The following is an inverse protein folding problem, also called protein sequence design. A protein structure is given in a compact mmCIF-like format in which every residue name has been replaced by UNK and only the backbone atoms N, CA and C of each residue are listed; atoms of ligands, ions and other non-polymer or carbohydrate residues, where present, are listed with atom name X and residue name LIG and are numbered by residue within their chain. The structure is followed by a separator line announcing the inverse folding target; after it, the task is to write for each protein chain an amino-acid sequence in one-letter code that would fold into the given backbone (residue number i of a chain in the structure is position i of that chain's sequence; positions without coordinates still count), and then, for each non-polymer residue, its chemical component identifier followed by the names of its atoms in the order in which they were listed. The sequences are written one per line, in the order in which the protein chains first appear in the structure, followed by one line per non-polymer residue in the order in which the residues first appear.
data_IF_946999465746
#
_entry.id   IF_946999465746
#
_cell.length_a   1.000
_cell.length_b   1.000
_cell.length_c   1.000
_cell.angle_alpha   90.00
_cell.angle_beta   90.00
_cell.angle_gamma   90.00
#
_symmetry.space_group_name_H-M   'P 1'
#
loop_
_entity.id
_entity.type
_entity.pdbx_description
1 polymer ?
#
# COMPACT_ATOMS: atom_id res chain seq x y z
N UNK A 1 -26.66 -45.09 17.98
CA UNK A 1 -26.45 -43.97 18.85
C UNK A 1 -25.03 -43.23 18.86
N UNK A 2 -24.28 -43.45 18.17
CA UNK A 2 -22.78 -42.80 17.47
C UNK A 2 -22.53 -41.77 16.73
N UNK A 3 -23.44 -42.21 15.66
CA UNK A 3 -23.62 -41.60 13.90
C UNK A 3 -23.59 -40.51 13.77
N UNK A 4 -23.35 -39.33 14.98
CA UNK A 4 -23.49 -37.68 14.52
C UNK A 4 -21.94 -37.35 15.53
N UNK A 5 -21.22 -37.91 16.47
CA UNK A 5 -19.73 -37.58 16.22
C UNK A 5 -19.87 -35.90 17.45
N UNK A 6 -21.30 -36.26 17.99
CA UNK A 6 -21.78 -35.18 19.08
C UNK A 6 -21.19 -36.23 20.68
N UNK A 7 -20.45 -34.80 21.06
CA UNK A 7 -20.58 -35.07 22.81
C UNK A 7 -21.07 -34.54 23.49
N UNK A 8 -22.21 -35.21 24.57
CA UNK A 8 -22.80 -34.30 25.74
C UNK A 8 -21.72 -33.87 26.43
N UNK A 9 -22.21 -32.86 26.63
CA UNK A 9 -21.20 -31.57 27.81
C UNK A 9 -22.16 -31.35 28.91
N UNK A 10 -23.27 -31.58 29.09
CA UNK A 10 -24.34 -31.40 30.43
C UNK A 10 -24.38 -32.86 31.00
N UNK A 11 -24.21 -33.69 32.11
CA UNK A 11 -24.14 -34.67 32.23
C UNK A 11 -24.94 -35.12 33.85
N UNK A 12 -24.65 -33.97 34.71
CA UNK A 12 -25.60 -33.37 35.77
C UNK A 12 -27.08 -33.24 35.86
N UNK A 13 -27.61 -33.38 37.05
CA UNK A 13 -29.11 -33.22 36.92
C UNK A 13 -29.58 -31.53 36.66
N UNK A 14 -30.43 -31.24 35.70
CA UNK A 14 -30.61 -29.75 35.53
C UNK A 14 -31.72 -29.72 36.36
N UNK A 15 -32.90 -30.49 36.72
CA UNK A 15 -34.14 -30.50 37.61
C UNK A 15 -33.56 -31.22 38.95
N UNK A 16 -33.57 -30.43 40.20
CA UNK A 16 -33.87 -31.35 40.91
C UNK A 16 -34.86 -30.82 42.39
N UNK A 17 -35.36 -31.96 42.88
CA UNK A 17 -37.14 -32.17 43.63
C UNK A 17 -36.02 -32.78 45.03
N UNK A 18 -36.90 -32.37 46.24
CA UNK A 18 -36.81 -33.30 47.31
C UNK A 18 -37.13 -34.84 47.01
N UNK A 19 -37.48 -35.55 45.80
CA UNK A 19 -37.20 -36.95 45.97
C UNK A 19 -36.36 -37.04 44.18
N UNK A 20 -36.61 -36.26 43.69
CA UNK A 20 -35.87 -36.82 41.93
C UNK A 20 -34.93 -35.95 41.67
N UNK A 21 -33.93 -36.22 40.78
CA UNK A 21 -33.21 -35.82 40.45
C UNK A 21 -33.01 -36.22 39.00
N UNK A 22 -33.41 -35.21 37.75
CA UNK A 22 -33.45 -35.64 36.52
C UNK A 22 -32.60 -34.64 35.56
N UNK A 23 -31.94 -35.45 34.24
CA UNK A 23 -31.36 -34.55 33.87
C UNK A 23 -32.38 -33.99 32.62
N UNK A 24 -33.14 -32.88 32.20
CA UNK A 24 -33.94 -32.09 31.39
C UNK A 24 -33.28 -31.66 30.79
N UNK A 25 -32.50 -30.81 30.83
CA UNK A 25 -31.47 -29.62 29.40
C UNK A 25 -30.03 -30.66 29.24
N UNK A 26 -30.10 -30.98 28.20
CA UNK A 26 -28.53 -31.21 27.14
C UNK A 26 -27.95 -30.43 26.16
N UNK A 27 -27.25 -30.82 26.07
CA UNK A 27 -26.08 -29.84 25.82
C UNK A 27 -24.99 -30.76 24.49
N UNK A 28 -24.88 -30.60 23.57
CA UNK A 28 -24.69 -31.40 22.51
C UNK A 28 -23.60 -31.08 21.89
N UNK A 29 -22.21 -31.35 21.40
CA UNK A 29 -20.77 -30.28 20.55
C UNK A 29 -20.40 -31.52 19.86
N UNK A 30 -20.05 -30.92 18.54
CA UNK A 30 -19.36 -31.90 17.92
C UNK A 30 -17.74 -31.12 17.71
N UNK A 31 -17.06 -30.15 18.30
CA UNK A 31 -16.06 -29.16 18.66
C UNK A 31 -15.87 -28.83 20.14
N UNK A 32 -15.64 -30.24 21.29
CA UNK A 32 -15.17 -30.46 22.93
C UNK A 32 -14.05 -29.78 23.07
N UNK A 33 -13.07 -29.08 22.10
CA UNK A 33 -11.70 -28.48 22.19
C UNK A 33 -12.26 -26.76 21.93
N UNK A 34 -13.26 -26.56 21.78
CA UNK A 34 -13.99 -24.80 21.91
C UNK A 34 -14.41 -24.98 23.29
N UNK A 35 -14.95 -25.63 24.46
CA UNK A 35 -15.84 -25.65 25.53
C UNK A 35 -14.29 -25.53 26.47
N UNK A 36 -14.62 -24.74 27.60
CA UNK A 36 -13.66 -24.11 28.31
C UNK A 36 -14.01 -24.93 29.47
N UNK A 37 -15.28 -24.50 29.73
CA UNK A 37 -16.14 -25.53 30.95
C UNK A 37 -17.75 -25.21 30.65
N UNK A 38 -18.18 -26.11 31.46
CA UNK A 38 -19.72 -26.12 31.79
C UNK A 38 -20.12 -26.44 32.92
N UNK A 39 -21.46 -26.24 33.34
CA UNK A 39 -21.63 -25.78 34.82
C UNK A 39 -23.53 -25.67 35.14
N UNK A 40 -24.13 -26.12 36.29
CA UNK A 40 -25.33 -26.21 36.49
C UNK A 40 -25.56 -24.82 37.77
N UNK A 41 -25.18 -24.06 37.48
CA UNK A 41 -25.32 -23.09 39.10
C UNK A 41 -26.72 -23.54 39.74
N UNK A 42 -26.55 -23.66 41.07
CA UNK A 42 -27.71 -24.08 42.10
C UNK A 42 -28.04 -23.11 42.72
N UNK A 43 -29.15 -22.38 41.22
CA UNK A 43 -29.37 -20.78 42.19
C UNK A 43 -30.61 -20.92 42.85
N UNK A 44 -30.42 -20.81 44.46
CA UNK A 44 -31.92 -21.58 45.23
C UNK A 44 -33.50 -20.92 44.77
N UNK A 45 -33.68 -20.77 43.43
CA UNK A 45 -34.85 -19.80 43.11
C UNK A 45 -35.77 -20.70 42.28
N UNK A 46 -35.16 -21.80 42.17
CA UNK A 46 -36.15 -22.82 40.97
C UNK A 46 -35.85 -24.08 41.52
N UNK A 47 -36.60 -25.50 41.37
CA UNK A 47 -36.35 -26.60 41.20
C UNK A 47 -35.75 -27.25 39.78
N UNK A 48 -35.67 -26.35 38.80
CA UNK A 48 -35.12 -26.19 37.41
C UNK A 48 -33.94 -25.33 37.50
N UNK A 49 -32.36 -25.84 37.39
CA UNK A 49 -31.25 -25.44 37.41
C UNK A 49 -30.81 -24.75 36.12
N UNK A 50 -30.62 -23.56 35.65
CA UNK A 50 -29.87 -22.81 34.31
C UNK A 50 -28.52 -24.12 34.21
N UNK A 51 -28.71 -23.83 32.93
CA UNK A 51 -27.12 -24.90 32.54
C UNK A 51 -26.52 -23.53 31.72
N UNK A 52 -25.05 -23.50 31.96
CA UNK A 52 -24.07 -22.39 31.69
C UNK A 52 -23.03 -23.14 30.80
N UNK A 53 -22.57 -22.43 29.64
CA UNK A 53 -21.48 -23.26 29.37
C UNK A 53 -20.50 -22.05 28.44
N UNK A 54 -19.06 -22.12 28.96
CA UNK A 54 -18.30 -21.30 28.39
C UNK A 54 -17.48 -22.00 27.21
N UNK A 55 -17.89 -20.94 26.42
CA UNK A 55 -16.70 -21.57 25.16
C UNK A 55 -15.21 -20.29 24.98
N UNK A 56 -14.44 -21.15 24.39
CA UNK A 56 -12.74 -20.11 23.40
C UNK A 56 -13.92 -19.45 22.95
N UNK A 57 -14.11 -18.59 23.24
CA UNK A 57 -14.28 -17.43 21.82
C UNK A 57 -13.30 -16.50 21.04
N UNK A 58 -12.92 -17.13 19.59
CA UNK A 58 -12.26 -16.53 18.98
C UNK A 58 -13.49 -15.52 18.70
N UNK A 59 -13.69 -14.42 18.78
CA UNK A 59 -14.32 -13.22 18.15
C UNK A 59 -13.92 -13.14 17.34
N UNK A 60 -14.70 -13.36 15.46
CA UNK A 60 -13.97 -13.55 14.40
C UNK A 60 -13.63 -11.62 14.20
N UNK A 61 -12.25 -11.60 13.67
CA UNK A 61 -11.64 -10.16 13.88
C UNK A 61 -12.82 -9.64 12.52
N UNK A 62 -13.20 -8.70 13.11
CA UNK A 62 -14.67 -8.12 12.34
C UNK A 62 -13.69 -7.47 11.12
N UNK A 63 -14.15 -8.02 10.12
CA UNK A 63 -13.59 -8.19 8.92
C UNK A 63 -13.73 -6.34 8.28
N UNK A 64 -12.52 -5.84 8.76
CA UNK A 64 -12.73 -4.61 8.32
C UNK A 64 -12.82 -4.14 6.74
N UNK A 65 -13.77 -3.46 6.78
CA UNK A 65 -14.09 -3.77 4.66
C UNK A 65 -12.92 -2.78 4.28
N UNK A 66 -12.17 -3.54 3.05
CA UNK A 66 -11.45 -3.23 2.31
C UNK A 66 -12.02 -1.62 1.70
N UNK A 67 -11.00 -0.33 2.11
CA UNK A 67 -11.47 0.99 1.96
C UNK A 67 -10.38 1.60 0.85
N UNK A 68 -10.34 2.19 0.36
CA UNK A 68 -9.35 3.16 -0.87
C UNK A 68 -9.56 4.65 -0.43
N UNK A 69 -8.74 5.30 -0.53
CA UNK A 69 -8.28 6.62 -0.32
C UNK A 69 -8.21 7.61 -0.96
N UNK A 70 -9.38 8.82 -1.37
CA UNK A 70 -9.02 9.41 -3.01
C UNK A 70 -8.87 10.95 -2.29
N UNK A 71 -8.52 11.79 -3.10
CA UNK A 71 -8.51 13.54 -3.47
C UNK A 71 -9.88 13.55 -3.73
N UNK A 72 -11.15 14.53 -3.02
CA UNK A 72 -12.30 15.04 -3.43
C UNK A 72 -12.34 15.97 -3.94
N UNK A 73 -13.12 16.25 -5.47
CA UNK A 73 -13.09 17.47 -6.33
C UNK A 73 -14.51 17.74 -6.54
N UNK A 74 -15.50 17.40 -5.84
CA UNK A 74 -16.57 17.82 -5.56
C UNK A 74 -17.06 19.46 -5.57
N UNK A 75 -16.08 19.65 -4.44
CA UNK A 75 -16.18 21.74 -4.51
C UNK A 75 -14.96 21.66 -4.69
N UNK A 76 -14.06 21.45 -6.00
CA UNK A 76 -12.76 21.86 -6.16
C UNK A 76 -12.95 23.03 -6.72
N UNK A 77 -12.32 24.21 -6.14
CA UNK A 77 -12.29 25.89 -7.12
C UNK A 77 -10.81 26.30 -7.31
N UNK A 78 -10.76 26.07 -8.79
CA UNK A 78 -9.61 26.33 -9.15
C UNK A 78 -9.06 27.95 -8.88
N UNK A 79 -9.86 28.68 -8.79
CA UNK A 79 -9.75 29.90 -8.81
C UNK A 79 -9.11 30.38 -7.53
N UNK A 80 -9.58 29.74 -6.49
CA UNK A 80 -8.88 29.61 -5.17
C UNK A 80 -7.59 29.09 -4.79
N UNK A 81 -7.19 27.76 -5.37
CA UNK A 81 -6.72 27.04 -5.14
C UNK A 81 -5.19 27.35 -6.03
N UNK A 82 -5.43 28.49 -7.37
CA UNK A 82 -4.04 28.65 -8.01
C UNK A 82 -3.82 30.21 -7.05
N UNK A 83 -4.68 31.35 -6.44
CA UNK A 83 -4.79 31.95 -5.57
C UNK A 83 -3.20 31.50 -4.25
N UNK A 84 -3.78 30.54 -3.73
CA UNK A 84 -2.79 30.09 -3.15
C UNK A 84 -1.81 29.45 -3.29
N UNK A 85 -1.30 29.01 -4.24
CA UNK A 85 -0.65 28.40 -5.20
C UNK A 85 0.15 30.03 -5.13
N UNK A 86 -0.54 30.65 -5.75
CA UNK A 86 0.71 31.99 -5.90
C UNK A 86 1.21 32.39 -4.51
N UNK A 87 0.93 32.46 -3.18
CA UNK A 87 1.41 32.52 -1.98
C UNK A 87 2.50 31.86 -1.55
N UNK A 88 2.79 30.36 -2.11
CA UNK A 88 3.39 29.53 -1.37
C UNK A 88 5.25 30.62 -1.69
N UNK A 89 5.98 30.23 -0.74
CA UNK A 89 7.64 30.71 -0.83
C UNK A 89 8.52 29.64 -1.06
N UNK A 90 8.29 29.33 -2.61
CA UNK A 90 8.98 28.46 -3.33
C UNK A 90 10.15 28.64 -2.59
N UNK A 91 11.04 29.95 -2.83
CA UNK A 91 12.22 29.88 -2.74
C UNK A 91 12.75 29.30 -1.70
N UNK A 92 12.48 28.75 -0.62
CA UNK A 92 12.61 28.03 0.44
C UNK A 92 13.37 26.78 0.16
N UNK A 93 13.25 26.08 -0.90
CA UNK A 93 14.04 25.17 -1.70
C UNK A 93 15.47 25.30 -1.54
N UNK A 94 15.63 26.66 -1.62
CA UNK A 94 17.29 27.13 -2.23
C UNK A 94 18.21 27.21 -0.59
N UNK A 95 17.50 26.79 0.42
CA UNK A 95 18.03 27.10 1.96
C UNK A 95 18.76 25.63 2.31
N UNK A 96 18.06 24.42 1.08
CA UNK A 96 18.63 23.39 1.55
C UNK A 96 19.87 22.89 1.06
N UNK A 97 21.08 22.19 0.81
CA UNK A 97 21.83 21.97 0.27
C UNK A 97 21.40 20.57 0.14
N UNK A 98 20.93 19.33 0.71
CA UNK A 98 20.47 18.28 0.18
C UNK A 98 19.07 18.53 -0.74
N UNK A 99 18.87 17.49 -1.67
CA UNK A 99 18.23 16.99 -2.55
C UNK A 99 16.76 17.04 -2.02
N UNK A 100 16.94 15.65 -1.11
CA UNK A 100 16.08 14.88 -0.69
C UNK A 100 15.08 15.94 0.34
N UNK A 101 16.04 16.74 1.24
CA UNK A 101 15.53 18.12 1.69
C UNK A 101 14.70 18.89 1.54
N UNK A 102 15.48 19.36 0.40
CA UNK A 102 14.82 20.59 -0.70
C UNK A 102 13.53 20.11 -1.08
N UNK A 103 13.52 18.92 -1.51
CA UNK A 103 12.13 18.15 -2.31
C UNK A 103 11.01 17.99 -1.29
N UNK A 104 11.49 17.10 0.14
CA UNK A 104 10.52 17.12 1.30
C UNK A 104 9.89 18.36 1.40
N UNK A 105 11.02 19.93 1.96
CA UNK A 105 10.39 20.99 1.92
C UNK A 105 9.39 21.66 0.65
N UNK A 106 9.79 21.26 -0.58
CA UNK A 106 9.06 21.31 -2.02
C UNK A 106 7.52 20.60 -1.43
N UNK A 107 7.68 19.16 -1.30
CA UNK A 107 6.06 18.67 -1.13
C UNK A 107 5.59 18.73 0.31
N UNK A 108 6.01 19.32 1.00
CA UNK A 108 5.25 19.94 2.57
C UNK A 108 4.21 21.10 1.84
N UNK A 109 5.22 21.95 1.33
CA UNK A 109 4.11 23.62 0.59
C UNK A 109 3.25 23.00 -0.38
N UNK A 110 3.34 22.13 -1.35
CA UNK A 110 2.47 22.18 -2.12
C UNK A 110 1.18 21.07 -2.07
N UNK A 111 1.18 20.14 -1.24
CA UNK A 111 0.95 19.21 -0.47
C UNK A 111 -0.31 19.64 0.93
N UNK A 112 0.60 21.00 1.57
CA UNK A 112 -0.35 21.28 2.40
C UNK A 112 -1.65 22.52 1.92
N UNK A 113 -1.25 23.23 0.73
CA UNK A 113 -2.03 24.01 -0.37
C UNK A 113 -3.23 22.67 -0.81
N UNK A 114 -2.77 21.47 -1.48
CA UNK A 114 -3.74 20.86 -1.64
C UNK A 114 -4.74 19.79 -0.83
N UNK A 115 -3.96 19.64 0.13
CA UNK A 115 -4.82 19.47 1.51
C UNK A 115 -5.84 20.47 1.84
N UNK A 116 -5.48 21.98 1.58
CA UNK A 116 -6.89 22.53 2.05
C UNK A 116 -7.66 22.57 0.78
N UNK A 117 -7.23 21.77 -0.25
CA UNK A 117 -8.54 22.04 -1.35
C UNK A 117 -9.02 21.07 -1.56
N UNK A 118 -8.10 20.02 -1.77
CA UNK A 118 -9.07 18.54 -1.99
C UNK A 118 -8.25 17.71 -0.95
N UNK A 119 -9.62 17.42 0.26
CA UNK A 119 -9.74 16.58 1.42
C UNK A 119 -9.58 15.44 0.72
N UNK A 120 -9.31 14.27 1.49
CA UNK A 120 -9.22 12.78 1.64
C UNK A 120 -10.70 12.36 1.69
N UNK A 121 -10.84 11.29 0.83
CA UNK A 121 -12.13 10.84 1.66
C UNK A 121 -12.10 9.17 1.19
N UNK A 122 -12.58 8.25 2.17
CA UNK A 122 -12.68 7.07 1.96
C UNK A 122 -13.84 6.51 0.97
N UNK A 123 -13.05 5.36 0.19
CA UNK A 123 -14.52 4.68 -0.56
C UNK A 123 -14.30 3.17 -0.23
N UNK A 124 -15.53 2.40 0.28
CA UNK A 124 -15.12 0.94 0.44
C UNK A 124 -15.29 0.15 -0.74
N UNK A 125 -14.72 -0.66 -1.29
CA UNK A 125 -14.28 -1.35 -2.51
C UNK A 125 -14.15 -3.03 -2.09
N UNK A 126 -14.54 -3.45 -3.17
CA UNK A 126 -14.05 -4.74 -2.99
C UNK A 126 -13.19 -5.53 -3.54
N UNK A 127 -12.46 -5.96 -2.61
CA UNK A 127 -11.05 -6.48 -3.19
C UNK A 127 -10.97 -7.53 -3.49
N UNK A 128 -10.04 -7.34 -4.60
CA UNK A 128 -9.83 -9.07 -5.35
C UNK A 128 -8.25 -8.72 -5.12
N UNK A 129 -7.62 -9.95 -5.24
CA UNK A 129 -8.30 -11.12 -4.09
C UNK A 129 -9.06 -10.94 -3.06
N UNK A 130 -10.10 -11.58 -2.91
CA UNK A 130 -10.28 -11.62 -1.36
C UNK A 130 -10.14 -12.57 -0.29
N UNK A 131 -8.89 -12.89 -0.23
CA UNK A 131 -8.00 -14.19 0.29
C UNK A 131 -6.96 -15.03 -0.73
N UNK A 132 -5.41 -15.04 -0.35
CA UNK A 132 -4.75 -16.07 -0.80
C UNK A 132 -4.21 -16.86 -0.06
N UNK A 133 -3.64 -18.09 -0.34
CA UNK A 133 -3.13 -19.41 -0.29
C UNK A 133 -1.43 -18.67 0.09
N UNK A 134 -0.78 -18.97 1.84
CA UNK A 134 0.34 -18.67 1.56
C UNK A 134 0.90 -20.56 1.21
N UNK A 135 1.96 -20.20 0.64
CA UNK A 135 2.59 -21.56 -0.15
C UNK A 135 3.71 -22.61 0.92
N UNK A 136 3.99 -21.30 1.98
CA UNK A 136 4.77 -22.35 3.04
C UNK A 136 4.31 -22.75 4.30
N UNK A 137 3.26 -22.87 4.22
CA UNK A 137 2.31 -23.41 5.46
C UNK A 137 0.72 -23.95 5.25
N UNK A 138 0.11 -23.47 3.60
CA UNK A 138 -0.94 -23.54 2.63
C UNK A 138 -1.87 -23.07 3.48
N UNK A 139 -1.95 -22.62 4.93
CA UNK A 139 -3.04 -21.42 5.03
C UNK A 139 -3.33 -20.57 4.32
N UNK A 140 -4.84 -20.09 4.41
CA UNK A 140 -5.33 -19.04 4.21
C UNK A 140 -5.30 -17.44 4.61
N UNK A 141 -4.42 -16.01 3.93
CA UNK A 141 -4.92 -15.08 4.07
C UNK A 141 -5.50 -13.95 3.87
N UNK A 142 -6.49 -13.67 4.74
CA UNK A 142 -8.22 -13.00 4.54
C UNK A 142 -7.58 -11.67 5.01
N UNK A 143 -6.91 -10.83 5.75
CA UNK A 143 -7.07 -9.33 5.92
C UNK A 143 -5.91 -8.58 5.17
N UNK A 144 -6.03 -7.50 4.79
CA UNK A 144 -5.20 -7.01 4.10
C UNK A 144 -4.23 -6.60 4.04
N UNK A 145 -3.38 -6.71 5.00
CA UNK A 145 -2.09 -6.28 5.37
C UNK A 145 -1.07 -7.45 5.32
N UNK A 146 -1.61 -9.17 5.62
CA UNK A 146 -1.27 -9.93 5.71
C UNK A 146 -0.97 -10.28 3.56
N UNK A 147 -1.93 -10.00 2.90
CA UNK A 147 -1.97 -10.05 1.45
C UNK A 147 -1.54 -8.69 1.23
N UNK A 148 -0.79 -8.01 1.50
CA UNK A 148 -0.04 -6.63 0.86
C UNK A 148 1.23 -7.47 1.05
N UNK A 149 2.08 -7.55 2.32
CA UNK A 149 2.98 -8.37 2.62
C UNK A 149 3.55 -9.72 1.72
N UNK A 150 2.77 -10.81 1.93
CA UNK A 150 3.04 -11.92 0.77
C UNK A 150 2.83 -11.35 -0.28
N UNK A 151 2.18 -10.55 -1.04
CA UNK A 151 2.69 -10.18 -2.31
C UNK A 151 3.48 -9.26 -2.47
N UNK A 152 4.04 -8.68 -1.95
CA UNK A 152 5.69 -8.13 -1.56
C UNK A 152 6.75 -8.43 -1.33
N UNK A 153 6.63 -9.76 -0.63
CA UNK A 153 7.48 -10.74 -0.68
C UNK A 153 7.74 -11.81 -1.74
N UNK A 154 6.26 -12.05 -2.68
CA UNK A 154 7.09 -12.92 -3.61
C UNK A 154 7.14 -12.18 -4.70
N UNK A 155 6.72 -10.84 -4.86
CA UNK A 155 7.12 -10.21 -5.73
C UNK A 155 8.61 -9.56 -6.27
N UNK A 156 8.93 -8.99 -4.52
CA UNK A 156 10.88 -8.74 -4.39
C UNK A 156 11.84 -10.81 -4.92
N UNK A 157 10.75 -11.81 -4.26
CA UNK A 157 11.84 -12.78 -5.02
C UNK A 157 11.50 -12.98 -6.42
N UNK A 158 10.95 -12.56 -6.97
CA UNK A 158 10.93 -12.74 -8.29
C UNK A 158 12.47 -11.53 -9.19
N UNK A 159 12.32 -10.88 -8.64
CA UNK A 159 13.81 -9.89 -8.57
C UNK A 159 15.01 -10.29 -7.89
N UNK A 160 15.06 -10.91 -7.18
CA UNK A 160 16.00 -11.45 -6.76
C UNK A 160 16.64 -12.66 -7.26
N UNK A 161 15.69 -13.59 -8.08
CA UNK A 161 15.95 -14.52 -8.30
C UNK A 161 16.28 -14.23 -9.74
N UNK A 162 15.56 -13.33 -9.97
CA UNK A 162 16.18 -12.86 -12.01
C UNK A 162 18.13 -12.04 -11.91
N UNK A 163 18.01 -11.36 -10.81
CA UNK A 163 19.27 -10.98 -10.61
C UNK A 163 20.76 -12.38 -9.91
N UNK A 164 19.96 -13.32 -9.28
CA UNK A 164 20.90 -14.61 -8.97
C UNK A 164 21.43 -15.41 -10.35
N UNK A 165 19.86 -15.65 -10.58
CA UNK A 165 20.03 -16.28 -12.27
C UNK A 165 20.99 -15.37 -13.26
N UNK A 166 20.83 -14.56 -13.25
CA UNK A 166 22.24 -13.85 -14.39
C UNK A 166 23.13 -13.77 -14.00
N UNK A 167 23.85 -14.66 -14.16
CA UNK A 167 25.23 -14.82 -13.57
C UNK A 167 26.01 -13.77 -14.24
N UNK A 168 25.62 -12.46 -14.51
CA UNK A 168 26.46 -11.29 -15.06
C UNK A 168 27.07 -10.57 -13.37
N UNK A 169 28.23 -11.32 -13.05
CA UNK A 169 29.35 -10.13 -12.10
C UNK A 169 29.09 -9.38 -13.23
N UNK A 170 28.66 -8.39 -14.02
CA UNK A 170 29.40 -7.60 -14.75
C UNK A 170 30.26 -6.78 -13.88
N UNK A 171 31.54 -6.98 -13.92
CA UNK A 171 32.96 -6.47 -13.61
C UNK A 171 33.19 -4.72 -13.71
N UNK A 172 32.17 -4.26 -13.38
CA UNK A 172 32.51 -2.75 -13.33
C UNK A 172 33.78 -2.10 -13.73
N UNK A 173 34.95 -2.54 -12.72
CA UNK A 173 36.14 -2.02 -12.88
C UNK A 173 36.49 -1.96 -14.67
N UNK A 174 36.23 -3.34 -14.70
CA UNK A 174 36.85 -3.86 -16.01
C UNK A 174 35.81 -3.12 -17.44
N UNK A 175 34.67 -2.73 -17.24
CA UNK A 175 33.66 -1.55 -18.06
C UNK A 175 34.49 -0.51 -17.96
N UNK A 176 34.74 -0.01 -16.40
CA UNK A 176 35.02 1.74 -16.63
C UNK A 176 36.25 1.60 -17.33
N UNK A 177 37.13 0.75 -16.92
CA UNK A 177 38.41 0.71 -17.48
C UNK A 177 38.78 0.85 -19.14
N UNK A 178 37.43 -0.23 -19.60
CA UNK A 178 37.04 -0.34 -20.85
C UNK A 178 36.79 1.11 -21.79
N UNK A 179 35.98 1.82 -21.26
CA UNK A 179 35.51 3.14 -21.11
C UNK A 179 36.55 3.78 -20.97
N UNK A 180 37.09 4.22 -19.96
CA UNK A 180 38.44 4.74 -20.13
C UNK A 180 39.00 5.09 -21.15
N UNK A 181 39.34 3.80 -21.59
CA UNK A 181 40.45 3.46 -22.97
C UNK A 181 40.00 3.74 -24.06
N UNK A 182 38.54 3.95 -24.25
CA UNK A 182 38.04 4.15 -25.57
C UNK A 182 37.34 5.13 -25.45
N UNK A 183 37.45 6.21 -24.64
CA UNK A 183 36.32 7.50 -24.90
C UNK A 183 37.34 8.10 -24.72
N UNK A 184 38.16 9.49 -25.54
CA UNK A 184 39.00 10.57 -25.40
C UNK A 184 38.44 11.50 -23.95
N UNK A 185 39.16 11.63 -23.57
CA UNK A 185 39.53 12.83 -21.97
C UNK A 185 38.19 14.20 -22.50
N UNK A 186 38.43 14.27 -23.85
CA UNK A 186 37.22 15.23 -23.97
C UNK A 186 35.86 15.24 -24.09
N UNK A 187 35.40 13.92 -24.02
CA UNK A 187 34.19 13.22 -23.92
C UNK A 187 33.70 13.00 -22.45
N UNK A 188 32.96 14.26 -22.12
CA UNK A 188 31.92 14.00 -21.20
C UNK A 188 30.73 13.57 -21.19
N UNK A 189 30.32 12.27 -20.52
CA UNK A 189 28.35 12.27 -21.13
C UNK A 189 28.12 13.48 -19.43
N UNK A 190 27.61 14.11 -20.36
CA UNK A 190 26.50 14.85 -19.59
C UNK A 190 25.00 15.28 -19.97
N UNK A 191 24.02 15.57 -18.92
CA UNK A 191 22.67 15.81 -19.01
C UNK A 191 23.11 17.44 -18.74
N UNK A 192 22.33 18.09 -19.73
CA UNK A 192 21.64 19.07 -19.93
C UNK A 192 20.95 19.51 -18.80
N UNK A 193 21.16 20.91 -18.34
CA UNK A 193 19.91 21.33 -17.42
C UNK A 193 18.61 21.31 -17.91
N UNK A 194 17.61 20.95 -17.11
CA UNK A 194 16.08 20.81 -17.89
C UNK A 194 15.72 22.09 -17.74
N UNK A 195 14.67 22.48 -18.74
CA UNK A 195 14.48 24.20 -18.06
C UNK A 195 13.04 24.22 -18.15
N UNK A 196 12.40 25.66 -17.45
CA UNK A 196 10.96 25.74 -17.27
C UNK A 196 9.99 25.30 -18.58
N UNK A 197 10.32 25.47 -19.70
CA UNK A 197 9.29 25.09 -20.69
C UNK A 197 9.30 23.20 -21.16
N UNK A 198 10.39 22.92 -20.78
CA UNK A 198 10.16 21.47 -21.26
C UNK A 198 9.43 20.45 -19.63
N UNK A 199 9.72 21.01 -18.55
CA UNK A 199 8.79 20.91 -17.32
C UNK A 199 7.66 21.35 -17.66
N UNK A 200 6.76 22.28 -17.82
CA UNK A 200 5.75 22.64 -18.05
C UNK A 200 5.06 22.31 -19.50
N UNK A 201 5.79 21.88 -20.49
CA UNK A 201 5.25 20.89 -21.60
C UNK A 201 4.86 19.43 -20.69
N UNK A 202 5.58 19.14 -20.13
CA UNK A 202 5.54 17.31 -19.68
C UNK A 202 3.80 17.95 -18.85
N UNK A 203 4.05 18.90 -17.85
CA UNK A 203 2.96 19.08 -16.98
C UNK A 203 1.87 19.18 -17.83
N UNK A 204 1.81 19.70 -18.92
CA UNK A 204 0.58 20.17 -19.52
C UNK A 204 -0.02 19.06 -20.34
N UNK A 205 1.16 17.90 -20.75
CA UNK A 205 1.00 16.43 -21.41
C UNK A 205 0.68 15.91 -20.41
N UNK A 206 0.06 15.39 -19.21
CA UNK A 206 -0.20 14.52 -18.41
C UNK A 206 -1.90 13.95 -18.37
N UNK A 207 -2.04 12.96 -18.89
CA UNK A 207 -3.28 12.39 -18.62
C UNK A 207 -3.86 12.26 -17.77
N UNK A 208 -5.04 13.22 -17.42
CA UNK A 208 -5.56 12.72 -16.12
C UNK A 208 -6.29 12.13 -15.60
N UNK A 209 -6.15 10.40 -15.91
CA UNK A 209 -7.08 9.65 -15.93
C UNK A 209 -6.01 8.37 -15.15
N UNK A 210 -4.65 8.33 -15.17
CA UNK A 210 -3.51 7.87 -14.88
C UNK A 210 -3.71 7.89 -13.04
N UNK A 211 -3.47 6.21 -12.76
CA UNK A 211 -3.36 6.47 -10.95
C UNK A 211 -2.05 7.55 -10.57
N UNK A 212 -2.31 7.45 -9.33
CA UNK A 212 -1.30 8.41 -8.72
C UNK A 212 -0.17 7.89 -7.74
N UNK A 213 0.45 7.80 -7.61
CA UNK A 213 1.74 7.21 -6.88
C UNK A 213 1.30 7.19 -5.30
N UNK A 214 2.42 6.96 -3.96
CA UNK A 214 2.79 7.39 -2.96
C UNK A 214 1.91 8.85 -2.75
N UNK A 215 2.66 9.75 -3.13
CA UNK A 215 2.27 11.03 -3.17
C UNK A 215 0.86 11.37 -3.25
N UNK A 216 -0.24 10.65 -4.00
CA UNK A 216 -1.73 11.10 -3.62
C UNK A 216 -1.70 11.80 -4.62
N UNK A 217 -0.73 12.50 -5.49
CA UNK A 217 -0.76 13.89 -6.75
C UNK A 217 -1.53 13.27 -7.74
N UNK A 218 -2.58 13.82 -8.06
CA UNK A 218 -3.03 13.35 -9.71
C UNK A 218 -2.59 13.98 -10.37
N UNK A 219 -2.73 13.38 -12.51
CA UNK A 219 -1.93 13.99 -13.04
C UNK A 219 -2.52 15.16 -13.20
N UNK A 220 -4.07 15.17 -12.86
CA UNK A 220 -5.41 16.41 -13.25
C UNK A 220 -4.62 18.01 -12.14
N UNK A 221 -4.21 17.42 -11.04
CA UNK A 221 -3.92 18.47 -10.05
C UNK A 221 -2.94 19.59 -10.20
N UNK A 222 -1.59 18.62 -10.99
CA UNK A 222 -0.11 18.97 -11.24
C UNK A 222 -0.49 19.62 -12.39
N UNK A 223 -1.52 18.95 -13.67
CA UNK A 223 -1.69 19.76 -14.85
C UNK A 223 -2.39 21.09 -14.68
N UNK A 224 -3.35 21.23 -13.91
CA UNK A 224 -3.47 22.80 -13.08
C UNK A 224 -2.84 23.56 -12.06
N UNK A 225 -1.89 23.06 -11.57
CA UNK A 225 -0.56 23.76 -10.94
C UNK A 225 0.21 24.02 -11.84
N UNK A 226 0.45 23.64 -12.93
CA UNK A 226 1.56 24.16 -14.10
C UNK A 226 2.19 25.33 -13.91
N UNK A 227 1.35 26.22 -14.16
CA UNK A 227 1.93 27.79 -13.78
C UNK A 227 2.83 28.44 -12.96
N UNK A 228 2.48 27.57 -11.46
CA UNK A 228 2.83 27.87 -9.87
C UNK A 228 3.97 26.84 -9.92
N UNK A 229 4.16 26.11 -10.42
CA UNK A 229 5.17 25.09 -9.68
C UNK A 229 5.82 24.51 -10.55
N UNK A 230 6.07 25.05 -12.11
CA UNK A 230 7.21 25.06 -12.91
C UNK A 230 8.71 25.63 -12.21
N UNK A 231 8.27 26.81 -12.37
CA UNK A 231 9.92 27.14 -11.82
C UNK A 231 10.59 26.75 -10.43
N UNK A 232 10.22 26.39 -9.47
CA UNK A 232 10.29 25.68 -8.42
C UNK A 232 10.53 24.24 -8.69
N UNK A 233 9.84 23.37 -9.62
CA UNK A 233 10.10 22.17 -9.72
C UNK A 233 11.07 22.30 -10.86
N UNK A 234 11.42 22.95 -11.43
CA UNK A 234 12.73 22.65 -12.21
C UNK A 234 13.88 23.14 -11.15
N UNK A 235 14.12 24.18 -10.61
CA UNK A 235 15.05 23.90 -9.89
C UNK A 235 15.63 22.65 -8.58
N UNK A 236 14.28 22.15 -8.34
CA UNK A 236 14.56 21.01 -7.43
C UNK A 236 15.32 19.96 -9.18
N UNK A 237 14.65 19.62 -9.80
CA UNK A 237 15.67 18.93 -10.95
C UNK A 237 16.92 18.98 -11.28
N UNK A 238 17.43 20.38 -11.54
CA UNK A 238 18.32 20.80 -11.46
C UNK A 238 19.19 20.74 -10.30
N UNK A 239 19.03 20.77 -9.60
CA UNK A 239 19.71 20.23 -8.01
C UNK A 239 19.73 18.60 -8.34
N UNK A 240 19.09 17.88 -8.57
CA UNK A 240 18.96 16.51 -8.34
C UNK A 240 20.37 16.43 -9.72
N UNK A 241 19.64 17.12 -10.60
CA UNK A 241 20.77 16.63 -11.89
C UNK A 241 22.56 17.13 -11.54
N UNK A 242 22.92 18.36 -10.72
CA UNK A 242 23.94 18.72 -10.99
C UNK A 242 24.71 18.16 -9.50
N UNK A 243 23.61 17.61 -8.34
CA UNK A 243 24.43 16.70 -7.26
C UNK A 243 24.41 15.29 -8.02
N UNK A 244 24.22 14.82 -8.89
CA UNK A 244 23.74 13.63 -9.34
C UNK A 244 22.96 12.35 -8.62
N UNK A 245 22.46 13.04 -8.14
CA UNK A 245 21.36 12.72 -6.79
C UNK A 245 19.98 12.41 -7.27
N UNK A 246 19.17 11.16 -7.99
CA UNK A 246 18.14 10.54 -8.11
C UNK A 246 17.25 10.88 -6.32
N UNK A 247 16.39 11.89 -6.45
CA UNK A 247 15.27 11.65 -5.37
C UNK A 247 14.79 10.65 -4.22
N UNK A 248 15.21 10.11 -2.90
CA UNK A 248 14.63 9.22 -2.25
C UNK A 248 12.73 8.64 -2.52
N UNK A 249 12.37 9.66 -2.36
CA UNK A 249 10.97 9.50 -2.45
C UNK A 249 10.77 9.32 -3.80
N UNK A 250 11.31 10.00 -5.15
CA UNK A 250 11.69 9.04 -6.35
C UNK A 250 11.21 7.88 -6.57
N UNK A 251 12.50 7.21 -5.92
CA UNK A 251 12.70 5.79 -5.75
C UNK A 251 11.26 5.31 -5.89
N UNK A 252 10.61 5.13 -4.67
CA UNK A 252 9.35 4.67 -4.15
C UNK A 252 8.80 4.63 -5.46
N UNK A 253 7.65 3.11 -5.57
CA UNK A 253 7.12 3.06 -5.95
C UNK A 253 5.42 2.62 -5.58
N UNK A 254 4.36 2.43 -6.09
CA UNK A 254 3.25 1.66 -5.77
C UNK A 254 3.33 0.54 -6.29
N UNK A 255 3.14 -0.68 -5.54
CA UNK A 255 3.19 -2.10 -6.55
C UNK A 255 1.44 -2.26 -6.58
N UNK A 256 1.03 -2.26 -7.57
CA UNK A 256 -0.59 -2.86 -7.51
C UNK A 256 -0.33 -4.09 -8.31
N UNK A 257 -1.05 -5.37 -7.48
CA UNK A 257 -1.02 -6.41 -8.39
C UNK A 257 -2.01 -6.34 -8.99
N UNK A 258 -2.12 -7.20 -10.45
CA UNK A 258 -2.85 -7.26 -11.45
C UNK A 258 -2.72 -8.55 -11.99
N UNK A 259 -4.12 -8.95 -11.74
CA UNK A 259 -4.70 -10.29 -11.67
C UNK A 259 -4.26 -10.64 -13.64
N UNK A 260 -3.83 -11.52 -13.69
CA UNK A 260 -3.18 -12.16 -14.84
C UNK A 260 -4.05 -13.90 -15.63
N UNK A 261 -4.20 -14.53 -14.82
CA UNK A 261 -4.87 -15.65 -15.48
C UNK A 261 -5.42 -16.91 -13.87
N UNK A 262 -6.04 -17.67 -14.32
CA UNK A 262 -6.15 -18.84 -13.19
C UNK A 262 -6.80 -18.21 -12.12
N UNK A 263 -6.72 -19.17 -11.01
CA UNK A 263 -7.28 -18.87 -9.39
C UNK A 263 -6.84 -17.54 -8.97
N UNK A 264 -7.68 -16.35 -8.17
CA UNK A 264 -7.22 -15.23 -7.58
C UNK A 264 -6.60 -15.44 -6.54
N UNK A 265 -6.59 -17.01 -5.42
CA UNK A 265 -6.18 -17.02 -4.42
C UNK A 265 -4.61 -17.75 -4.49
N UNK A 266 -4.27 -17.61 -5.70
CA UNK A 266 -2.75 -17.58 -5.81
C UNK A 266 -1.80 -17.08 -6.30
N UNK A 267 -0.69 -16.25 -5.48
CA UNK A 267 -0.37 -15.05 -5.94
C UNK A 267 0.99 -15.45 -7.12
N UNK A 268 1.18 -16.00 -8.08
CA UNK A 268 1.53 -16.45 -9.04
C UNK A 268 0.80 -16.03 -10.45
N UNK A 269 -0.31 -15.97 -9.83
CA UNK A 269 -1.53 -15.28 -11.46
C UNK A 269 -1.26 -13.97 -11.18
N UNK A 270 -0.55 -12.97 -10.74
CA UNK A 270 -0.50 -11.81 -10.28
C UNK A 270 0.71 -11.13 -11.16
N UNK A 271 0.62 -10.21 -11.48
CA UNK A 271 1.54 -9.21 -12.12
C UNK A 271 1.85 -7.96 -11.40
N UNK A 272 3.09 -7.72 -11.10
CA UNK A 272 3.41 -6.18 -10.13
C UNK A 272 3.05 -4.94 -11.42
N UNK A 273 2.70 -4.14 -10.90
CA UNK A 273 2.69 -2.94 -11.58
C UNK A 273 3.20 -1.67 -10.99
N UNK A 274 4.09 -1.47 -10.86
CA UNK A 274 4.61 -0.33 -10.32
C UNK A 274 4.22 1.11 -10.93
N UNK A 275 3.35 1.85 -9.72
CA UNK A 275 2.91 3.19 -9.81
C UNK A 275 3.94 4.04 -9.02
N UNK A 276 4.60 5.06 -10.61
CA UNK A 276 6.10 5.93 -9.71
C UNK A 276 5.14 7.09 -9.59
N UNK A 277 5.72 8.38 -8.90
CA UNK A 277 4.98 9.75 -8.59
C UNK A 277 5.16 10.36 -9.72
N UNK A 278 4.31 11.52 -10.08
CA UNK A 278 4.23 11.53 -11.54
C UNK A 278 5.09 12.73 -12.20
N UNK A 279 5.72 13.32 -10.66
CA UNK A 279 6.95 14.26 -11.02
C UNK A 279 7.92 13.75 -11.58
N UNK A 280 8.21 12.25 -10.88
CA UNK A 280 9.49 11.76 -11.10
C UNK A 280 9.53 10.97 -12.43
N UNK A 281 8.37 11.55 -13.03
CA UNK A 281 8.35 10.76 -14.64
C UNK A 281 9.20 11.71 -15.21
N UNK A 282 8.92 13.00 -14.91
CA UNK A 282 9.46 14.54 -15.56
C UNK A 282 10.79 14.27 -15.93
N UNK A 283 11.60 13.91 -14.83
CA UNK A 283 13.13 13.97 -14.61
C UNK A 283 13.62 12.62 -15.48
N UNK A 284 13.14 11.25 -14.87
CA UNK A 284 13.14 10.09 -16.05
C UNK A 284 13.03 10.56 -17.22
N UNK A 285 12.34 11.38 -17.75
CA UNK A 285 12.04 11.40 -19.42
C UNK A 285 13.05 12.56 -19.61
N UNK A 286 13.41 13.23 -18.99
CA UNK A 286 14.23 14.04 -19.43
C UNK A 286 16.06 13.56 -19.65
N UNK A 287 16.35 12.54 -18.55
CA UNK A 287 17.19 11.78 -18.75
C UNK A 287 17.73 10.66 -20.03
N UNK A 288 15.84 9.77 -19.95
CA UNK A 288 15.92 9.26 -21.28
C UNK A 288 16.22 10.21 -22.84
N UNK A 289 15.71 11.66 -22.86
CA UNK A 289 15.46 12.20 -24.40
C UNK A 289 17.41 12.39 -24.23
N UNK A 290 18.35 12.22 -23.40
CA UNK A 290 19.77 12.68 -23.58
C UNK A 290 20.73 11.04 -23.50
N UNK A 291 19.90 10.34 -23.62
CA UNK A 291 20.84 8.59 -23.73
C UNK A 291 20.35 8.40 -24.96
#
# INVERSE_FOLDING_TARGET
MNDFNLLQIITEPTRVTDNTSTLLDHLFTSAPHRILSSKIPKIGLSDHYPTCTVFKDSFGRKHSHNTIRYRCYKNFDEEIFCKDLAQIPWDIIDVFDDVDDALDAWYNLYLEVVDKHLSWREKRVKSTPSSLRDDSDQSTITDAKGMCEHFNNYFSTIVIQYIENQNHSANFDKLTEMVNSNVNDDVAFSIPPITDEEVYSHLLNFETHKATGLDGLSHKILKISANFITPSLTKVFNNSLSAGVFPTIWKASKIIPVHKAGPLSDVHNFRPIAILCAVSKILERHFYNHF
#
